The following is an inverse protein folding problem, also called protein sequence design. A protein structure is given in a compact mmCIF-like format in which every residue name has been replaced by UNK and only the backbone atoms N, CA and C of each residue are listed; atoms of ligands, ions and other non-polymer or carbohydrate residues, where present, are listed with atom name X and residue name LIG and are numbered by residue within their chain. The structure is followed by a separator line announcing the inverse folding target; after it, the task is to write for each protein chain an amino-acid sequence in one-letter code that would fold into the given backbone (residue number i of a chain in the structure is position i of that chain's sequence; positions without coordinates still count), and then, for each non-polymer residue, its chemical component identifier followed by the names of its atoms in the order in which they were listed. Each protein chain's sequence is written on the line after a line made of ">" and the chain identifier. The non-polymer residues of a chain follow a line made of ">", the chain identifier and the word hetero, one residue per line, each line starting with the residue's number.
data_IF_197555455820
#
_entry.id   IF_197555455820
#
_cell.length_a   1.000
_cell.length_b   1.000
_cell.length_c   1.000
_cell.angle_alpha   90.00
_cell.angle_beta   90.00
_cell.angle_gamma   90.00
#
_symmetry.space_group_name_H-M   'P 1'
#
loop_
_entity.id
_entity.type
_entity.pdbx_description
1 polymer ?
#
# COMPACT_ATOMS: atom_id res chain seq x y z
N UNK A 1 15.15 -20.07 7.03
CA UNK A 1 14.55 -18.58 6.34
C UNK A 1 15.53 -17.99 6.14
N UNK A 2 16.23 -17.10 4.89
CA UNK A 2 17.17 -16.61 5.09
C UNK A 2 16.19 -14.79 5.66
N UNK A 3 17.40 -13.85 6.11
CA UNK A 3 17.23 -13.31 7.42
C UNK A 3 17.19 -11.39 6.59
N UNK A 4 17.95 -11.96 5.13
CA UNK A 4 18.48 -10.94 4.57
C UNK A 4 17.51 -10.63 3.32
N UNK A 5 17.46 -9.59 2.57
CA UNK A 5 16.73 -9.16 1.50
C UNK A 5 17.82 -9.88 0.51
N UNK A 6 17.13 -10.66 -0.53
CA UNK A 6 17.66 -11.01 -1.71
C UNK A 6 16.84 -11.67 -3.06
N UNK A 7 17.35 -10.42 -4.01
CA UNK A 7 16.42 -11.14 -4.68
C UNK A 7 16.28 -12.39 -5.21
N UNK A 8 15.47 -13.01 -5.93
CA UNK A 8 14.12 -14.27 -6.23
C UNK A 8 15.56 -14.51 -7.39
N UNK A 9 16.11 -13.84 -7.82
CA UNK A 9 17.32 -14.13 -8.99
C UNK A 9 18.29 -15.01 -8.41
N UNK A 10 19.17 -14.74 -7.34
CA UNK A 10 20.27 -14.83 -6.33
C UNK A 10 19.91 -16.55 -5.77
N UNK A 11 18.95 -17.09 -6.07
CA UNK A 11 18.58 -18.81 -5.71
C UNK A 11 19.39 -19.42 -6.44
N UNK A 12 19.30 -18.62 -7.66
CA UNK A 12 20.10 -19.67 -8.85
C UNK A 12 21.62 -20.10 -8.01
N UNK A 13 22.20 -19.35 -7.64
CA UNK A 13 23.43 -19.11 -6.50
C UNK A 13 23.55 -20.74 -5.40
N UNK A 14 22.39 -20.78 -5.20
CA UNK A 14 22.62 -21.66 -3.78
C UNK A 14 21.43 -23.16 -4.02
N UNK A 15 20.70 -22.91 -5.29
CA UNK A 15 19.41 -24.11 -5.21
C UNK A 15 19.61 -24.72 -6.92
N UNK A 16 20.57 -24.49 -7.80
CA UNK A 16 20.52 -24.85 -9.21
C UNK A 16 19.42 -24.90 -9.85
N UNK A 17 18.80 -23.27 -9.77
CA UNK A 17 17.56 -22.73 -10.70
C UNK A 17 18.24 -22.46 -11.37
N UNK A 18 17.36 -21.68 -12.72
CA UNK A 18 17.14 -20.67 -13.48
C UNK A 18 16.42 -19.66 -12.81
N UNK A 19 17.60 -18.63 -12.62
CA UNK A 19 16.87 -17.71 -11.50
C UNK A 19 15.96 -16.14 -12.41
N UNK A 20 16.62 -16.39 -13.72
CA UNK A 20 15.21 -15.85 -14.10
C UNK A 20 13.75 -16.20 -14.91
N UNK A 21 14.05 -17.63 -15.17
CA UNK A 21 12.88 -18.25 -15.24
C UNK A 21 12.35 -18.38 -13.87
N UNK A 22 12.87 -18.61 -12.47
CA UNK A 22 11.88 -18.62 -11.59
C UNK A 22 11.37 -16.92 -11.21
N UNK A 23 12.05 -16.05 -11.59
CA UNK A 23 10.67 -15.10 -11.27
C UNK A 23 10.24 -14.89 -12.27
N UNK A 24 10.07 -14.99 -13.45
CA UNK A 24 9.14 -15.07 -14.41
C UNK A 24 8.35 -16.02 -13.89
N UNK A 25 8.05 -17.25 -13.71
CA UNK A 25 7.26 -18.22 -13.53
C UNK A 25 6.43 -17.88 -12.02
N UNK A 26 7.16 -17.11 -11.43
CA UNK A 26 6.42 -16.30 -10.04
C UNK A 26 5.60 -15.25 -10.39
N UNK A 27 6.17 -14.37 -11.04
CA UNK A 27 5.13 -13.35 -11.96
C UNK A 27 4.02 -13.48 -12.80
N UNK A 28 4.21 -14.78 -13.34
CA UNK A 28 3.16 -15.09 -14.38
C UNK A 28 1.97 -16.03 -14.08
N UNK A 29 2.90 -17.14 -13.03
CA UNK A 29 2.03 -18.36 -12.83
C UNK A 29 2.04 -18.54 -11.13
N UNK A 30 2.85 -17.77 -10.81
CA UNK A 30 2.89 -18.15 -8.73
C UNK A 30 1.75 -17.24 -7.91
N UNK A 31 2.20 -15.86 -8.60
CA UNK A 31 1.67 -14.86 -7.46
C UNK A 31 0.67 -14.70 -7.57
N UNK A 32 -0.40 -15.55 -8.55
CA UNK A 32 -1.48 -15.09 -8.36
C UNK A 32 -2.28 -14.30 -8.96
N UNK A 33 -1.72 -12.97 -9.37
CA UNK A 33 -1.83 -11.41 -9.47
C UNK A 33 -2.53 -11.60 -10.69
N UNK A 34 -2.18 -12.30 -11.82
CA UNK A 34 -3.56 -12.53 -12.96
C UNK A 34 -5.06 -12.62 -12.59
N UNK A 35 -5.27 -13.09 -11.46
CA UNK A 35 -6.33 -13.61 -10.90
C UNK A 35 -6.85 -12.85 -9.67
N UNK A 36 -6.38 -11.71 -9.21
CA UNK A 36 -6.29 -10.77 -8.40
C UNK A 36 -7.94 -10.04 -8.91
N UNK A 37 -8.93 -9.79 -7.76
CA UNK A 37 -10.03 -9.08 -8.07
C UNK A 37 -10.24 -7.60 -8.69
N UNK A 38 -8.81 -7.04 -7.26
CA UNK A 38 -8.64 -5.69 -8.37
C UNK A 38 -7.75 -5.63 -9.30
N UNK A 39 -7.60 -6.61 -10.76
CA UNK A 39 -6.89 -6.42 -11.42
C UNK A 39 -6.85 -5.56 -12.17
N UNK A 40 -8.04 -4.69 -12.72
CA UNK A 40 -8.21 -3.76 -13.79
C UNK A 40 -7.31 -2.46 -13.29
N UNK A 41 -6.95 -2.18 -11.74
CA UNK A 41 -6.74 -1.25 -11.02
C UNK A 41 -5.65 -1.48 -10.15
N UNK A 42 -4.90 -2.63 -10.12
CA UNK A 42 -3.92 -2.73 -9.12
C UNK A 42 -2.68 -2.43 -9.39
N UNK A 43 -1.96 -1.91 -10.45
CA UNK A 43 -1.11 -0.99 -11.08
C UNK A 43 -1.45 -0.15 -10.22
N UNK A 44 -2.33 0.87 -9.92
CA UNK A 44 -2.47 2.15 -9.68
C UNK A 44 -2.67 1.98 -8.43
N UNK A 45 -3.73 1.54 -7.94
CA UNK A 45 -3.91 1.69 -6.25
C UNK A 45 -4.85 0.25 -5.46
N UNK A 46 -4.38 0.14 -4.40
CA UNK A 46 -5.04 -1.42 -3.67
C UNK A 46 -5.49 -0.43 -2.21
N UNK A 47 -6.67 -1.37 -1.49
CA UNK A 47 -7.25 -0.63 -0.63
C UNK A 47 -7.66 -1.73 0.25
N UNK A 48 -7.78 -1.50 1.46
CA UNK A 48 -7.98 -3.11 2.47
C UNK A 48 -8.34 -2.41 3.57
N UNK A 49 -9.70 -2.39 3.53
CA UNK A 49 -10.80 -1.86 4.24
C UNK A 49 -10.75 -2.72 5.72
N UNK A 50 -10.09 -3.86 5.63
CA UNK A 50 -10.33 -4.57 7.02
C UNK A 50 -8.79 -4.47 7.68
N UNK A 51 -7.97 -3.68 7.16
CA UNK A 51 -6.47 -2.90 7.87
C UNK A 51 -7.15 -1.94 8.39
N UNK A 52 -8.08 -0.86 8.70
CA UNK A 52 -8.67 0.18 8.74
C UNK A 52 -8.66 0.65 10.39
N UNK A 53 -8.11 1.10 11.16
CA UNK A 53 -8.37 1.24 12.79
C UNK A 53 -8.09 2.84 12.89
N UNK A 54 -8.02 3.19 14.47
CA UNK A 54 -8.24 4.49 15.03
C UNK A 54 -6.82 5.03 14.77
N UNK A 55 -5.78 4.59 14.92
CA UNK A 55 -4.60 5.31 14.38
C UNK A 55 -4.69 5.06 12.88
N UNK A 56 -4.29 6.09 11.98
CA UNK A 56 -3.16 5.84 10.93
C UNK A 56 -2.29 6.63 10.48
N UNK A 57 -1.13 6.22 9.93
CA UNK A 57 -0.49 7.13 9.09
C UNK A 57 -0.69 7.49 7.48
N UNK A 58 0.07 9.11 7.31
CA UNK A 58 -0.14 8.88 5.78
C UNK A 58 0.91 9.30 5.39
N UNK A 59 1.35 8.51 4.44
CA UNK A 59 3.25 8.80 3.69
C UNK A 59 3.09 9.36 2.66
N UNK A 60 4.14 10.07 1.69
CA UNK A 60 4.12 10.48 0.85
C UNK A 60 5.68 9.23 0.36
N UNK A 61 5.61 8.41 -0.41
CA UNK A 61 6.76 7.54 -0.79
C UNK A 61 7.28 7.56 -2.51
N UNK A 62 8.29 7.59 -2.60
CA UNK A 62 9.07 7.67 -4.14
C UNK A 62 9.14 6.09 -4.08
N UNK A 63 8.65 5.19 -4.91
CA UNK A 63 9.32 4.18 -5.39
C UNK A 63 10.22 3.89 -6.57
N UNK A 64 10.98 3.19 -7.02
CA UNK A 64 11.57 3.39 -7.83
C UNK A 64 11.37 3.69 -9.73
N UNK A 65 12.09 4.84 -10.12
CA UNK A 65 11.69 5.62 -11.15
C UNK A 65 11.25 6.84 -10.96
N UNK A 66 11.13 7.15 -9.77
CA UNK A 66 10.53 8.73 -9.52
C UNK A 66 8.94 8.77 -9.37
N UNK A 67 8.13 7.65 -9.44
CA UNK A 67 6.58 7.53 -8.80
C UNK A 67 6.61 7.75 -7.54
N UNK A 68 5.43 8.35 -7.16
CA UNK A 68 5.39 8.94 -6.16
C UNK A 68 3.84 8.36 -5.88
N UNK A 69 3.90 7.76 -4.32
CA UNK A 69 2.93 7.30 -3.76
C UNK A 69 2.36 7.27 -2.65
N UNK A 70 0.98 7.87 -2.43
CA UNK A 70 -0.11 7.67 -1.01
C UNK A 70 0.32 6.64 -0.41
N UNK A 71 0.81 5.95 0.30
CA UNK A 71 0.64 5.19 1.60
C UNK A 71 -0.24 5.48 2.91
N UNK A 72 -1.01 4.81 2.98
CA UNK A 72 -1.70 4.63 4.15
C UNK A 72 -1.87 3.39 4.87
N UNK A 73 -1.54 3.39 6.40
CA UNK A 73 -1.33 2.41 7.01
C UNK A 73 -1.64 2.73 8.61
N UNK A 74 -2.42 1.24 9.29
CA UNK A 74 -2.31 1.70 10.48
C UNK A 74 -0.99 1.89 11.37
N UNK A 75 -0.92 2.21 12.39
CA UNK A 75 -0.34 2.07 13.27
C UNK A 75 -0.06 1.34 14.34
N UNK A 76 -1.38 0.74 14.37
CA UNK A 76 -1.33 -0.32 15.30
C UNK A 76 -1.07 -1.76 15.06
N UNK A 77 -0.75 -1.81 13.64
CA UNK A 77 -0.19 -3.00 12.83
C UNK A 77 1.11 -2.98 13.28
N UNK A 78 1.73 -1.74 13.51
CA UNK A 78 3.47 -1.82 13.99
C UNK A 78 4.02 -2.72 12.78
N UNK A 79 3.92 -2.36 11.34
CA UNK A 79 4.69 -2.84 10.65
C UNK A 79 4.32 -4.16 10.00
N UNK A 80 3.59 -4.87 10.87
CA UNK A 80 3.10 -6.32 10.38
C UNK A 80 2.23 -6.17 9.36
N UNK A 81 1.92 -8.05 9.29
CA UNK A 81 0.40 -8.12 8.69
C UNK A 81 -0.87 -7.39 8.76
N UNK A 82 -1.49 -6.93 7.93
CA UNK A 82 -2.51 -5.84 8.29
C UNK A 82 -2.46 -4.41 8.89
N UNK A 83 -1.35 -3.88 8.61
CA UNK A 83 -0.94 -2.75 8.72
C UNK A 83 -1.30 -1.91 7.18
N UNK A 84 -1.51 -2.32 5.92
CA UNK A 84 -1.22 -1.31 4.91
C UNK A 84 -2.96 -1.27 4.38
N UNK A 85 -3.27 -0.06 4.83
CA UNK A 85 -5.06 0.39 4.29
C UNK A 85 -4.63 0.54 2.94
N UNK A 86 -4.25 1.28 2.76
CA UNK A 86 -4.10 1.97 1.22
C UNK A 86 -2.94 1.75 0.50
N UNK A 87 -2.34 1.67 -0.54
CA UNK A 87 -1.36 2.19 -1.65
C UNK A 87 -2.16 3.23 -2.74
N UNK A 88 -1.90 3.97 -3.25
CA UNK A 88 -2.06 4.81 -4.13
C UNK A 88 -1.16 5.43 -4.89
N UNK A 89 -0.93 5.30 -6.46
CA UNK A 89 -0.33 6.63 -7.64
C UNK A 89 -0.47 7.60 -7.47
N UNK A 90 0.68 8.32 -7.17
CA UNK A 90 0.20 9.78 -6.83
C UNK A 90 -0.20 10.21 -5.31
N UNK A 91 0.23 11.77 -5.49
CA UNK A 91 -0.16 12.85 -4.08
C UNK A 91 -1.34 13.51 -4.36
N UNK A 92 -1.62 13.58 -5.15
CA UNK A 92 -2.47 15.07 -5.57
C UNK A 92 -4.11 14.24 -5.11
N UNK A 93 -4.26 15.41 -3.56
CA UNK A 93 -5.50 15.42 -2.37
C UNK A 93 -6.78 14.97 -3.47
N UNK A 94 -7.15 15.49 -4.68
CA UNK A 94 -8.39 15.11 -5.23
C UNK A 94 -8.24 13.98 -5.70
N UNK A 95 -7.66 13.19 -6.20
CA UNK A 95 -7.40 11.89 -6.92
C UNK A 95 -7.27 10.73 -5.69
N UNK A 96 -6.38 11.37 -5.02
CA UNK A 96 -6.25 9.82 -3.79
C UNK A 96 -7.19 10.26 -2.63
N UNK A 97 -8.42 11.49 -2.21
CA UNK A 97 -9.39 11.30 -1.43
C UNK A 97 -10.54 10.49 -2.09
N UNK A 98 -10.51 10.47 -3.67
CA UNK A 98 -11.16 9.86 -4.12
C UNK A 98 -11.39 7.81 -4.46
N UNK A 99 -9.69 7.55 -4.27
CA UNK A 99 -9.83 6.51 -3.93
C UNK A 99 -9.77 5.83 -2.21
N UNK A 100 -9.83 6.75 -1.87
CA UNK A 100 -10.05 6.57 -0.32
C UNK A 100 -11.12 6.90 0.17
N UNK A 101 -12.30 7.23 -0.85
CA UNK A 101 -13.78 7.43 -0.36
C UNK A 101 -14.48 5.96 -0.57
N UNK A 102 -13.12 5.37 -1.03
CA UNK A 102 -14.05 3.69 -1.10
C UNK A 102 -14.32 2.94 -0.44
N UNK A 103 -13.15 3.63 0.97
CA UNK A 103 -13.74 2.50 1.75
C UNK A 103 -15.03 3.10 2.91
N UNK A 104 -14.79 1.94 3.09
CA UNK A 104 -16.19 1.98 3.97
C UNK A 104 -16.24 3.47 5.07
N UNK A 105 -17.85 4.43 4.69
CA UNK A 105 -17.60 5.41 5.61
C UNK A 105 -17.55 5.43 6.94
N UNK A 106 -18.52 4.27 7.68
CA UNK A 106 -18.58 4.26 9.25
C UNK A 106 -17.11 3.69 9.43
N UNK A 107 -16.07 3.06 8.38
CA UNK A 107 -14.91 2.91 9.22
C UNK A 107 -13.74 3.93 9.17
N UNK A 108 -14.06 5.21 8.03
CA UNK A 108 -13.28 6.04 8.55
C UNK A 108 -13.73 6.46 9.08
N UNK A 109 -14.96 7.07 10.16
CA UNK A 109 -15.59 7.48 10.62
C UNK A 109 -14.82 7.25 11.75
N UNK A 110 -14.54 6.30 12.04
CA UNK A 110 -13.71 5.69 13.48
C UNK A 110 -12.38 6.25 13.80
N UNK A 111 -11.56 6.48 12.33
CA UNK A 111 -10.18 6.68 12.78
C UNK A 111 -10.15 8.06 13.70
N UNK A 112 -9.41 8.02 14.78
CA UNK A 112 -9.67 9.23 15.73
C UNK A 112 -7.86 9.93 15.65
N UNK A 113 -6.68 9.19 14.96
CA UNK A 113 -5.91 10.32 15.03
C UNK A 113 -5.07 9.85 13.68
N UNK A 114 -4.66 10.99 12.95
CA UNK A 114 -3.17 10.90 11.98
C UNK A 114 -2.27 11.36 11.71
N UNK A 115 -1.39 10.56 11.51
CA UNK A 115 -0.05 11.01 11.48
C UNK A 115 0.43 11.39 10.16
N UNK A 116 1.08 12.21 9.68
CA UNK A 116 1.07 13.08 8.25
C UNK A 116 2.41 13.78 8.30
N UNK A 117 3.02 13.84 6.80
CA UNK A 117 4.14 14.42 6.73
C UNK A 117 3.77 16.23 6.87
N UNK A 118 4.66 16.97 6.69
CA UNK A 118 4.26 18.45 6.69
C UNK A 118 3.92 19.16 5.31
N UNK A 119 3.02 18.28 4.60
CA UNK A 119 2.63 18.36 3.25
C UNK A 119 0.85 18.73 3.34
N UNK A 120 0.83 19.99 2.40
CA UNK A 120 -0.72 20.52 2.72
C UNK A 120 -1.28 19.62 1.69
N UNK A 121 -0.80 18.56 0.82
CA UNK A 121 -1.42 17.39 -0.05
C UNK A 121 -2.27 16.56 1.42
N UNK A 122 -1.34 15.85 2.41
CA UNK A 122 -1.77 15.20 3.21
C UNK A 122 -2.65 15.68 3.85
N UNK A 123 -2.29 16.92 4.46
CA UNK A 123 -3.32 17.64 5.46
C UNK A 123 -5.05 17.48 4.79
N UNK A 124 -5.05 17.95 4.20
CA UNK A 124 -6.39 17.93 2.89
C UNK A 124 -6.91 16.59 2.56
N UNK A 125 -6.53 15.29 2.12
CA UNK A 125 -6.31 13.79 2.28
C UNK A 125 -7.40 13.67 3.59
N UNK A 126 -6.29 13.70 4.58
CA UNK A 126 -6.67 13.23 5.93
C UNK A 126 -7.84 14.62 6.12
N UNK A 127 -8.24 15.42 6.10
CA UNK A 127 -9.43 16.15 6.34
C UNK A 127 -10.84 16.29 5.96
N UNK A 128 -10.24 15.32 4.23
CA UNK A 128 -11.45 14.94 3.69
C UNK A 128 -11.86 13.55 3.57
N UNK A 129 -11.19 12.72 3.77
CA UNK A 129 -11.56 11.23 4.00
C UNK A 129 -12.10 10.65 5.58
N UNK A 130 -11.35 11.17 6.61
CA UNK A 130 -11.47 11.04 7.71
C UNK A 130 -11.19 12.47 9.17
N UNK A 131 -13.01 12.35 8.60
CA UNK A 131 -13.57 13.94 9.27
C UNK A 131 -13.02 14.13 11.19
N UNK A 132 -13.09 12.74 11.59
CA UNK A 132 -13.38 12.82 12.97
C UNK A 132 -11.95 12.69 13.77
N UNK A 133 -11.21 12.35 12.53
CA UNK A 133 -9.51 12.42 13.23
C UNK A 133 -8.88 13.88 13.59
N UNK A 134 -8.13 13.75 14.58
CA UNK A 134 -7.03 14.72 14.86
C UNK A 134 -5.64 14.83 14.49
#
# INVERSE_FOLDING_TARGET
>A
MDNYPISGKSLEKFYHVNGDLLVQQYKKHLSDYPSWAPRSHADKWLVFPENLGPRLSIDESSLSRGELYTIVTNKDGHGGKGTLVAIIEGVKAGEVSSILRKLPRQARHQVMEITLDMSSSMHAIARECFPNAE
#
